data_IF_816314953291
#
_entry.id   IF_816314953291
#
_cell.length_a   1.000
_cell.length_b   1.000
_cell.length_c   1.000
_cell.angle_alpha   90.00
_cell.angle_beta   90.00
_cell.angle_gamma   90.00
#
_symmetry.space_group_name_H-M   'P 1'
#
loop_
_entity.id
_entity.type
_entity.pdbx_description
1 polymer ?
#
# COMPACT_ATOMS: atom_id res chain seq x y z
N UNK A 1 -36.78 13.71 -1.27
CA UNK A 1 -35.50 13.83 -2.04
C UNK A 1 -34.08 13.17 -1.54
N UNK A 2 -33.62 12.46 -2.42
CA UNK A 2 -32.36 11.94 -1.99
C UNK A 2 -31.21 12.28 -2.46
N UNK A 3 -30.36 12.16 -2.26
CA UNK A 3 -29.01 12.79 -2.57
C UNK A 3 -27.81 11.66 -2.55
N UNK A 4 -27.14 11.35 -3.52
CA UNK A 4 -25.94 10.42 -3.99
C UNK A 4 -24.80 11.50 -3.74
N UNK A 5 -23.51 11.20 -3.26
CA UNK A 5 -22.54 11.86 -3.06
C UNK A 5 -21.60 10.53 -3.72
N UNK A 6 -21.03 11.12 -4.64
CA UNK A 6 -20.24 10.62 -6.17
C UNK A 6 -18.44 10.57 -5.30
N UNK A 7 -17.96 9.18 -4.91
CA UNK A 7 -16.23 9.25 -4.82
C UNK A 7 -15.77 9.90 -5.96
N UNK A 8 -14.28 10.58 -5.18
CA UNK A 8 -13.74 11.17 -6.33
C UNK A 8 -12.45 11.04 -5.58
N UNK A 9 -11.64 10.64 -6.54
CA UNK A 9 -10.02 10.23 -5.83
C UNK A 9 -9.23 11.58 -5.27
N UNK A 10 -9.40 11.89 -4.00
CA UNK A 10 -9.04 13.06 -3.53
C UNK A 10 -7.93 12.56 -2.16
N UNK A 11 -7.59 11.33 -1.61
CA UNK A 11 -6.43 10.40 -1.45
C UNK A 11 -5.80 10.25 -1.43
N UNK A 12 -4.98 9.89 -0.91
CA UNK A 12 -3.46 10.02 -1.67
C UNK A 12 -3.00 8.48 -0.72
N UNK A 13 -2.61 7.22 -1.16
CA UNK A 13 -1.89 6.15 -0.28
C UNK A 13 -0.74 6.76 0.83
N UNK A 14 -1.89 5.87 1.74
CA UNK A 14 -0.85 6.10 2.97
C UNK A 14 0.15 4.94 3.44
N UNK A 15 1.38 4.73 4.33
CA UNK A 15 1.87 3.36 4.64
C UNK A 15 1.58 3.32 5.83
N UNK A 16 1.23 2.17 6.01
CA UNK A 16 0.69 1.21 7.04
C UNK A 16 1.14 -0.03 7.80
N UNK A 17 2.69 -0.15 7.33
CA UNK A 17 3.54 -0.87 7.77
C UNK A 17 4.13 -0.49 9.34
N UNK A 18 4.36 -1.53 10.29
CA UNK A 18 4.63 -1.41 11.15
C UNK A 18 5.71 -2.55 11.84
N UNK A 19 6.62 -2.26 12.44
CA UNK A 19 6.99 -0.83 13.43
C UNK A 19 7.83 0.23 12.08
N UNK A 20 7.74 1.49 12.31
CA UNK A 20 8.58 2.49 11.76
C UNK A 20 9.79 3.02 12.17
N UNK A 21 10.77 2.63 11.59
CA UNK A 21 11.18 3.30 10.12
C UNK A 21 10.89 1.75 9.63
N UNK A 22 10.34 1.20 8.58
CA UNK A 22 10.27 -0.05 7.48
C UNK A 22 11.89 -0.44 7.42
N UNK A 23 12.43 -1.47 7.91
CA UNK A 23 13.76 -1.77 7.85
C UNK A 23 13.05 -3.57 7.74
N UNK A 24 14.22 -4.30 6.74
CA UNK A 24 13.96 -5.16 6.19
C UNK A 24 15.54 -5.89 6.04
N UNK A 25 16.05 -7.04 6.27
CA UNK A 25 17.35 -7.67 6.09
C UNK A 25 17.15 -8.69 5.55
N UNK A 26 17.81 -8.96 4.41
CA UNK A 26 17.90 -9.96 3.46
C UNK A 26 19.63 -10.83 3.53
N UNK A 27 19.52 -11.66 3.66
CA UNK A 27 21.09 -12.64 3.68
C UNK A 27 21.51 -12.60 2.38
N UNK A 28 22.94 -12.71 2.47
CA UNK A 28 23.99 -12.52 1.39
C UNK A 28 23.49 -13.51 0.71
N UNK A 29 22.87 -14.95 1.51
CA UNK A 29 23.27 -15.84 0.54
C UNK A 29 21.71 -16.49 0.32
N UNK A 30 20.56 -15.55 0.10
CA UNK A 30 19.27 -15.84 0.40
C UNK A 30 19.15 -16.30 -1.71
N UNK A 31 18.32 -17.45 -1.57
CA UNK A 31 18.06 -18.32 -2.76
C UNK A 31 17.12 -17.07 -3.84
N UNK A 32 17.27 -17.01 -5.15
CA UNK A 32 15.98 -16.26 -5.63
C UNK A 32 14.83 -16.40 -5.48
N UNK A 33 13.96 -14.86 -5.19
CA UNK A 33 12.74 -15.11 -5.65
C UNK A 33 12.28 -15.35 -3.63
N UNK A 34 13.34 -15.12 -2.57
CA UNK A 34 13.40 -14.87 -1.37
C UNK A 34 12.61 -13.48 -1.17
N UNK A 35 11.38 -13.78 -0.30
CA UNK A 35 10.61 -12.80 0.02
C UNK A 35 11.51 -11.99 1.29
N UNK A 36 11.90 -10.70 0.72
CA UNK A 36 12.61 -9.42 1.41
C UNK A 36 10.88 -8.68 2.14
N UNK A 37 10.10 -7.93 1.97
CA UNK A 37 9.56 -7.28 2.80
C UNK A 37 7.86 -7.80 2.20
N UNK A 38 6.87 -7.40 2.55
CA UNK A 38 5.21 -7.32 2.56
C UNK A 38 4.85 -5.46 2.51
N UNK A 39 5.19 -4.98 1.46
CA UNK A 39 4.89 -3.62 1.43
C UNK A 39 2.99 -3.34 1.63
N UNK A 40 2.72 -2.48 2.62
CA UNK A 40 1.49 -2.14 2.90
C UNK A 40 0.90 -0.89 3.04
N UNK A 41 0.33 -0.41 2.13
CA UNK A 41 -0.48 0.66 2.03
C UNK A 41 -2.04 0.81 1.86
N UNK A 42 -2.50 2.12 2.59
CA UNK A 42 -3.86 2.24 2.47
C UNK A 42 -4.46 3.64 1.70
N UNK A 43 -5.52 3.30 0.76
CA UNK A 43 -6.38 4.46 0.21
C UNK A 43 -7.51 4.63 0.52
N UNK A 44 -7.64 6.10 1.46
CA UNK A 44 -9.50 6.44 1.84
C UNK A 44 -10.32 5.92 0.55
N UNK A 45 -9.67 6.41 0.14
CA UNK A 45 -11.28 6.50 -1.63
C UNK A 45 -11.58 5.10 -1.70
N UNK A 46 -12.62 5.03 -2.35
CA UNK A 46 -13.73 3.86 -2.75
C UNK A 46 -12.98 3.37 -4.11
N UNK A 47 -13.59 1.60 -4.10
CA UNK A 47 -13.23 1.00 -5.33
C UNK A 47 -12.02 1.43 -5.85
N UNK A 48 -11.76 1.23 -7.06
CA UNK A 48 -10.88 1.73 -8.23
C UNK A 48 -10.18 2.93 -7.88
N UNK A 49 -10.47 3.95 -6.55
CA UNK A 49 -9.54 5.38 -6.70
C UNK A 49 -8.94 4.87 -5.17
N UNK A 50 -9.27 3.68 -4.36
CA UNK A 50 -8.54 3.33 -3.65
C UNK A 50 -7.59 2.15 -3.71
N UNK A 51 -7.58 1.53 -5.21
CA UNK A 51 -6.61 0.59 -5.54
C UNK A 51 -5.17 1.14 -5.36
N UNK A 52 -4.48 0.35 -4.67
CA UNK A 52 -2.32 1.06 -4.45
C UNK A 52 -2.05 -0.39 -5.31
N UNK A 53 -0.83 0.49 -6.16
CA UNK A 53 0.24 -0.30 -6.92
C UNK A 53 1.38 0.08 -6.79
N UNK A 54 2.40 -1.09 -6.78
CA UNK A 54 4.16 -0.66 -6.40
C UNK A 54 4.34 -1.01 -7.72
N UNK A 55 5.91 -0.03 -7.67
CA UNK A 55 6.75 -0.30 -8.53
C UNK A 55 8.18 0.54 -7.78
N UNK A 56 8.79 -0.61 -8.90
CA UNK A 56 10.94 -0.08 -8.50
C UNK A 56 11.03 0.97 -9.52
#
# INVERSE_FOLDING_TARGET
VDLTVMDVNDNAPEWTMVPFPYLSVVSANAPPNTLVYKLQARDGDEGVNGEVEFFL
#
